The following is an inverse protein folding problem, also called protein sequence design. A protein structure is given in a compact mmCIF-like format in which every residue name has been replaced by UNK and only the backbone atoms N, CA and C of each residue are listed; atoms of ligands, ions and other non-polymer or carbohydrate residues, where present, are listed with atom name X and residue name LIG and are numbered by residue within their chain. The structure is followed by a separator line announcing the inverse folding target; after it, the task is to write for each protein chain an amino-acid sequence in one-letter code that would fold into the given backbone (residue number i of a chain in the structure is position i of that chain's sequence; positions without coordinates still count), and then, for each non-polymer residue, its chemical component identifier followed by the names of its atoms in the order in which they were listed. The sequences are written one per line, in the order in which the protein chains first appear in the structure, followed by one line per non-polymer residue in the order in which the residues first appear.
data_IF_632371388851
#
_entry.id   IF_632371388851
#
_cell.length_a   1.000
_cell.length_b   1.000
_cell.length_c   1.000
_cell.angle_alpha   90.00
_cell.angle_beta   90.00
_cell.angle_gamma   90.00
#
_symmetry.space_group_name_H-M   'P 1'
#
loop_
_entity.id
_entity.type
_entity.pdbx_description
1 polymer ?
#
# COMPACT_ATOMS: atom_id res chain seq x y z
N UNK A 1 47.60 -25.65 -26.42
CA UNK A 1 47.53 -24.56 -25.10
C UNK A 1 46.90 -23.20 -25.95
N UNK A 2 45.77 -22.69 -26.29
CA UNK A 2 45.11 -21.60 -26.47
C UNK A 2 43.45 -21.70 -27.11
N UNK A 3 42.63 -21.71 -26.03
CA UNK A 3 41.63 -21.45 -26.31
C UNK A 3 40.74 -19.80 -25.83
N UNK A 4 40.89 -19.00 -27.15
CA UNK A 4 39.58 -18.16 -26.74
C UNK A 4 39.41 -17.17 -25.79
N UNK A 5 39.69 -16.23 -25.82
CA UNK A 5 39.84 -14.78 -25.41
C UNK A 5 38.18 -14.60 -25.26
N UNK A 6 37.66 -14.06 -24.09
CA UNK A 6 36.83 -12.89 -23.81
C UNK A 6 35.17 -13.54 -23.84
N UNK A 7 34.16 -12.78 -23.33
CA UNK A 7 32.93 -12.36 -23.10
C UNK A 7 32.42 -13.27 -21.80
N UNK A 8 32.62 -12.79 -20.18
CA UNK A 8 32.11 -12.55 -19.23
C UNK A 8 31.87 -11.42 -18.64
N UNK A 9 31.89 -10.35 -19.71
CA UNK A 9 31.76 -8.84 -19.16
C UNK A 9 30.04 -8.52 -20.18
N UNK A 10 29.20 -8.83 -19.17
CA UNK A 10 27.59 -8.34 -19.41
C UNK A 10 26.94 -9.63 -19.42
N UNK A 11 25.48 -8.47 -18.60
CA UNK A 11 24.62 -9.52 -17.89
C UNK A 11 24.40 -10.06 -16.64
N UNK A 12 25.45 -9.43 -15.90
CA UNK A 12 24.60 -8.55 -14.77
C UNK A 12 24.05 -7.51 -14.61
N UNK A 13 22.77 -7.75 -15.92
CA UNK A 13 21.48 -6.61 -15.54
C UNK A 13 21.45 -6.45 -14.30
N UNK A 14 22.01 -5.70 -13.37
CA UNK A 14 21.23 -5.13 -12.49
C UNK A 14 19.54 -4.35 -12.75
N UNK A 15 18.99 -5.36 -12.85
CA UNK A 15 17.50 -4.67 -12.60
C UNK A 15 17.64 -3.86 -11.16
N UNK A 16 17.42 -2.99 -11.83
CA UNK A 16 16.92 -2.06 -11.16
C UNK A 16 15.59 -2.68 -10.71
N UNK A 17 15.72 -3.19 -9.28
CA UNK A 17 14.00 -3.91 -8.82
C UNK A 17 13.65 -2.32 -8.32
N UNK A 18 13.15 -1.38 -9.65
CA UNK A 18 12.71 -0.81 -9.13
C UNK A 18 11.24 -0.96 -8.28
N UNK A 19 11.38 -1.18 -6.57
CA UNK A 19 10.39 -1.31 -5.93
C UNK A 19 8.95 -0.61 -6.44
N UNK A 20 8.06 -1.36 -7.33
CA UNK A 20 6.71 -0.99 -7.67
C UNK A 20 6.04 -0.55 -5.95
N UNK A 21 6.58 0.87 -5.58
CA UNK A 21 5.59 1.53 -4.54
C UNK A 21 4.67 1.79 -4.82
N UNK A 22 3.49 2.38 -3.88
CA UNK A 22 2.33 3.02 -4.21
C UNK A 22 2.91 4.74 -4.53
N UNK A 23 2.69 5.05 -5.82
CA UNK A 23 2.74 6.14 -6.33
C UNK A 23 2.32 7.45 -5.58
N UNK A 24 2.70 8.63 -5.38
CA UNK A 24 1.73 10.08 -4.57
C UNK A 24 0.21 9.81 -5.00
N UNK A 25 0.27 9.86 -6.27
CA UNK A 25 -1.16 10.22 -6.48
C UNK A 25 -1.81 8.87 -6.31
N UNK A 26 -1.70 7.82 -6.03
CA UNK A 26 -2.64 6.72 -5.65
C UNK A 26 -2.39 6.83 -4.01
N UNK A 27 -2.12 7.11 -3.56
CA UNK A 27 -1.84 7.55 -1.68
C UNK A 27 -2.69 8.10 -1.75
N UNK A 28 -2.71 9.57 -2.74
CA UNK A 28 -4.00 11.04 -2.45
C UNK A 28 -5.17 10.69 -3.10
N UNK A 29 -5.55 9.73 -3.77
CA UNK A 29 -6.14 9.20 -4.76
C UNK A 29 -7.38 8.39 -3.56
N UNK A 30 -6.53 7.37 -3.06
CA UNK A 30 -7.43 6.70 -1.83
C UNK A 30 -7.37 7.09 -0.71
N UNK A 31 -6.92 7.89 -0.66
CA UNK A 31 -7.44 8.94 0.54
C UNK A 31 -8.89 9.73 0.35
N UNK A 32 -8.56 10.48 -1.02
CA UNK A 32 -9.53 11.28 -1.64
C UNK A 32 -11.04 9.94 -1.52
N UNK A 33 -10.81 8.80 -2.07
CA UNK A 33 -12.11 8.35 -2.48
C UNK A 33 -13.02 7.48 -1.15
N UNK A 34 -11.91 7.34 -0.43
CA UNK A 34 -12.85 6.89 1.18
C UNK A 34 -12.99 7.95 1.58
N UNK A 35 -12.53 9.19 1.84
CA UNK A 35 -13.31 10.68 2.27
C UNK A 35 -14.24 10.59 1.61
N UNK A 36 -14.50 10.90 0.54
CA UNK A 36 -15.91 11.12 -0.30
C UNK A 36 -17.02 9.57 0.05
N UNK A 37 -16.46 8.45 0.26
CA UNK A 37 -17.38 6.93 0.44
C UNK A 37 -17.87 7.48 2.17
N UNK A 38 -17.37 8.41 2.74
CA UNK A 38 -17.53 8.47 3.97
C UNK A 38 -18.30 9.27 4.03
N UNK A 39 -18.69 10.31 3.17
CA UNK A 39 -19.36 11.93 2.95
C UNK A 39 -18.75 12.91 3.84
N UNK A 40 -17.16 12.69 3.80
CA UNK A 40 -16.49 13.67 4.31
C UNK A 40 -16.88 13.96 6.56
N UNK A 41 -17.61 12.62 7.09
CA UNK A 41 -17.42 12.46 8.09
C UNK A 41 -16.41 13.52 9.06
N UNK A 42 -16.63 13.31 10.48
CA UNK A 42 -15.64 13.95 10.95
C UNK A 42 -14.67 12.38 11.59
N UNK A 43 -13.42 12.80 11.90
CA UNK A 43 -12.52 11.96 11.70
C UNK A 43 -11.98 10.77 10.26
N UNK A 44 -13.03 10.89 9.18
CA UNK A 44 -12.68 10.01 8.12
C UNK A 44 -10.94 10.56 7.34
N UNK A 45 -10.87 11.58 7.72
CA UNK A 45 -9.19 11.85 7.16
C UNK A 45 -8.53 11.04 7.84
N UNK A 46 -8.45 10.58 9.36
CA UNK A 46 -7.47 9.88 10.19
C UNK A 46 -7.49 8.39 9.73
N UNK A 47 -9.12 8.00 10.05
CA UNK A 47 -9.42 6.50 9.27
C UNK A 47 -8.84 6.29 7.92
N UNK A 48 -8.79 7.33 6.97
CA UNK A 48 -8.39 6.82 5.65
C UNK A 48 -6.60 6.97 5.53
N UNK A 49 -6.52 7.61 6.27
CA UNK A 49 -4.86 8.09 6.29
C UNK A 49 -3.92 6.59 7.09
N UNK A 50 -4.76 6.27 7.86
CA UNK A 50 -4.67 4.88 8.74
C UNK A 50 -4.99 4.05 7.65
N UNK A 51 -5.89 3.82 7.36
CA UNK A 51 -6.33 2.62 5.91
C UNK A 51 -5.18 2.32 4.94
N UNK A 52 -4.86 3.63 4.69
CA UNK A 52 -3.73 3.54 3.66
C UNK A 52 -2.98 3.21 3.86
N UNK A 53 -2.12 3.20 5.66
CA UNK A 53 -1.15 2.86 5.95
C UNK A 53 -0.86 1.73 6.14
N UNK A 54 -2.22 0.54 6.66
CA UNK A 54 -2.20 -0.45 6.26
C UNK A 54 -1.86 -1.19 5.22
N UNK A 55 -2.84 -0.78 4.47
CA UNK A 55 -2.82 -1.22 2.88
C UNK A 55 -1.53 -1.32 2.28
N UNK A 56 -0.41 -0.10 2.70
CA UNK A 56 0.77 0.16 1.98
C UNK A 56 1.70 -1.12 3.03
N UNK A 57 1.50 -1.39 4.27
CA UNK A 57 2.35 -2.27 4.77
C UNK A 57 2.01 -3.81 4.61
N UNK A 58 0.88 -3.91 4.15
CA UNK A 58 0.16 -5.37 3.83
C UNK A 58 0.46 -5.74 1.91
N UNK A 59 0.61 -4.21 1.35
CA UNK A 59 0.74 -4.72 0.18
C UNK A 59 2.04 -3.40 -0.33
N UNK A 60 2.91 -4.34 -1.76
CA UNK A 60 3.61 -3.49 -1.96
C UNK A 60 2.88 -2.83 -3.40
N UNK A 61 2.17 -2.77 -3.80
CA UNK A 61 1.37 -2.16 -4.75
C UNK A 61 -0.23 -1.98 -4.84
N UNK A 62 -0.22 -0.57 -5.32
CA UNK A 62 -2.00 -0.63 -5.27
C UNK A 62 -3.00 -1.51 -6.18
N UNK A 63 -2.20 -2.36 -7.22
CA UNK A 63 -2.71 -3.19 -7.40
C UNK A 63 -3.17 -5.12 -7.34
N UNK A 64 -1.98 -4.79 -6.41
CA UNK A 64 -1.68 -6.26 -4.85
C UNK A 64 -2.83 -5.83 -4.19
N UNK A 65 -3.65 -5.02 -3.50
CA UNK A 65 -4.04 -4.16 -2.49
C UNK A 65 -5.46 -4.84 -3.05
N UNK A 66 -6.10 -3.93 -4.68
CA UNK A 66 -7.48 -4.39 -5.07
C UNK A 66 -7.41 -5.76 -5.38
N UNK A 67 -6.27 -6.37 -5.94
CA UNK A 67 -6.83 -7.87 -5.90
C UNK A 67 -7.18 -8.65 -4.82
N UNK A 68 -6.49 -8.42 -3.45
CA UNK A 68 -6.31 -9.12 -2.16
C UNK A 68 -7.72 -8.65 -1.43
N UNK A 69 -8.28 -7.58 -1.91
CA UNK A 69 -9.58 -6.99 -1.47
C UNK A 69 -10.94 -7.51 -2.35
N UNK A 70 -10.69 -8.06 -3.81
CA UNK A 70 -11.69 -8.63 -3.97
C UNK A 70 -11.44 -10.34 -3.62
N UNK A 71 -10.36 -10.84 -3.54
CA UNK A 71 -10.42 -12.06 -2.46
C UNK A 71 -10.52 -12.37 -1.32
N UNK A 72 -10.56 -10.91 -0.27
CA UNK A 72 -10.55 -11.18 1.01
C UNK A 72 -12.47 -11.66 1.59
N UNK A 73 -12.72 -12.01 2.60
CA UNK A 73 -13.87 -11.83 3.45
C UNK A 73 -13.86 -10.22 3.82
N UNK A 74 -15.09 -9.87 3.87
CA UNK A 74 -15.27 -8.62 4.22
C UNK A 74 -14.83 -8.65 6.13
N UNK A 75 -14.95 -9.74 6.49
CA UNK A 75 -14.32 -10.07 8.06
C UNK A 75 -13.15 -9.73 8.19
N UNK A 76 -12.17 -10.26 6.87
CA UNK A 76 -10.50 -10.18 6.63
C UNK A 76 -10.20 -8.57 7.13
N UNK A 77 -11.16 -7.89 5.53
CA UNK A 77 -10.70 -6.60 5.65
C UNK A 77 -11.24 -5.55 6.89
N UNK A 78 -12.58 -5.92 7.14
CA UNK A 78 -12.71 -5.41 9.02
C UNK A 78 -11.29 -5.67 9.80
N UNK A 79 -10.89 -6.89 10.51
CA UNK A 79 -9.61 -7.15 10.82
C UNK A 79 -8.60 -6.29 10.31
N UNK A 80 -8.27 -6.29 8.85
CA UNK A 80 -6.95 -5.25 8.84
C UNK A 80 -7.23 -3.85 8.97
N UNK A 81 -8.57 -3.14 9.50
CA UNK A 81 -8.47 -1.84 9.28
C UNK A 81 -9.21 -1.62 11.11
N UNK A 82 -9.03 -2.59 11.84
CA UNK A 82 -10.23 -2.71 12.76
C UNK A 82 -9.13 -1.72 13.81
N UNK A 83 -7.83 -1.74 13.83
CA UNK A 83 -6.97 -0.46 14.47
C UNK A 83 -6.93 0.65 13.96
N UNK A 84 -7.69 1.08 12.94
CA UNK A 84 -7.63 1.97 12.05
C UNK A 84 -9.24 2.91 13.10
N UNK A 85 -10.05 2.02 13.33
CA UNK A 85 -11.33 2.39 13.64
C UNK A 85 -11.27 2.84 15.61
N UNK A 86 -9.92 2.45 16.03
CA UNK A 86 -9.63 2.54 17.56
C UNK A 86 -9.36 3.85 17.45
N UNK A 87 -8.69 4.65 17.15
CA UNK A 87 -7.40 5.96 16.65
C UNK A 87 -8.64 6.79 16.77
N UNK A 88 -9.88 6.76 16.79
CA UNK A 88 -11.08 7.76 17.91
C UNK A 88 -10.71 7.84 19.26
N UNK A 89 -10.27 7.17 19.98
CA UNK A 89 -9.90 6.95 21.51
C UNK A 89 -9.33 7.57 22.19
N UNK A 90 -8.12 7.54 21.33
CA UNK A 90 -6.63 7.92 21.97
C UNK A 90 -6.31 9.65 21.11
N UNK A 91 -6.71 10.11 20.37
CA UNK A 91 -6.63 11.72 20.11
C UNK A 91 -7.42 12.79 20.86
N UNK A 92 -8.16 11.97 21.48
CA UNK A 92 -9.51 12.57 22.32
C UNK A 92 -8.62 13.44 23.97
N UNK A 93 -7.30 13.35 23.94
CA UNK A 93 -6.49 13.40 25.14
C UNK A 93 -5.14 14.51 24.58
N UNK A 94 -4.96 15.27 24.09
CA UNK A 94 -3.97 16.31 24.26
C UNK A 94 -4.58 17.73 23.63
#
# INVERSE_FOLDING_TARGET
MKKIIFCILGLVFITSCKEESWKESEQQKFIKDCIQASNGAEGSKEICECGLQKAMENFKTKKEAEQAIQKMSEKEIMLMYEDCLDFQHDHHYH
#
